data_IF_829909673077
#
_entry.id   IF_829909673077
#
_cell.length_a   1.000
_cell.length_b   1.000
_cell.length_c   1.000
_cell.angle_alpha   90.00
_cell.angle_beta   90.00
_cell.angle_gamma   90.00
#
_symmetry.space_group_name_H-M   'P 1'
#
loop_
_entity.id
_entity.type
_entity.pdbx_description
1 polymer ?
#
# COMPACT_ATOMS: atom_id res chain seq x y z
N UNK A 1 16.84 -10.93 1.20
CA UNK A 1 16.44 -9.37 1.53
C UNK A 1 14.74 -9.46 2.04
N UNK A 2 14.42 -8.64 2.62
CA UNK A 2 13.53 -7.88 3.07
C UNK A 2 12.32 -7.53 2.02
N UNK A 3 10.95 -7.73 2.14
CA UNK A 3 9.91 -6.86 1.05
C UNK A 3 10.77 -5.62 0.92
N UNK A 4 11.13 -4.34 1.67
CA UNK A 4 11.62 -3.13 2.06
C UNK A 4 12.63 -3.03 1.44
N UNK A 5 13.99 -3.66 1.74
CA UNK A 5 15.32 -4.14 1.15
C UNK A 5 15.14 -4.43 -0.53
N UNK A 6 14.27 -5.41 -1.23
CA UNK A 6 14.27 -5.16 -2.43
C UNK A 6 13.33 -4.12 -3.04
N UNK A 7 12.57 -3.27 -2.25
CA UNK A 7 12.13 -2.19 -3.28
C UNK A 7 13.49 -1.38 -3.21
N UNK A 8 14.02 -0.84 -2.37
CA UNK A 8 15.25 0.25 -2.33
C UNK A 8 16.43 -0.31 -2.97
N UNK A 9 16.64 -1.67 -3.33
CA UNK A 9 17.57 -2.24 -4.40
C UNK A 9 17.10 -1.76 -5.78
N UNK A 10 15.78 -1.84 -5.64
CA UNK A 10 15.81 -1.68 -7.38
C UNK A 10 15.76 -0.37 -7.56
N UNK A 11 15.07 0.86 -6.23
CA UNK A 11 15.39 2.21 -6.63
C UNK A 11 16.77 2.81 -6.81
N UNK A 12 17.58 1.87 -6.01
CA UNK A 12 19.07 2.14 -6.08
C UNK A 12 19.94 1.64 -7.62
N UNK A 13 18.84 1.10 -8.42
CA UNK A 13 19.45 0.66 -9.93
C UNK A 13 20.24 -1.06 -9.46
N UNK A 14 20.01 -1.45 -8.29
CA UNK A 14 20.81 -2.83 -7.61
C UNK A 14 19.92 -3.94 -8.34
N UNK A 15 19.88 -4.96 -8.75
CA UNK A 15 19.66 -6.37 -8.91
C UNK A 15 18.64 -6.90 -7.65
N UNK A 16 17.76 -7.14 -7.12
CA UNK A 16 16.95 -8.20 -5.61
C UNK A 16 17.30 -9.01 -6.06
N UNK A 17 16.95 -9.74 -4.96
CA UNK A 17 16.92 -11.63 -5.02
C UNK A 17 15.54 -11.99 -6.05
N UNK A 18 14.75 -11.03 -5.91
CA UNK A 18 13.74 -11.16 -6.63
C UNK A 18 12.70 -10.37 -6.86
N UNK A 19 11.82 -10.48 -7.73
CA UNK A 19 10.89 -8.98 -8.47
C UNK A 19 9.92 -8.66 -6.85
N UNK A 20 10.68 -7.16 -6.76
CA UNK A 20 9.48 -6.55 -5.41
C UNK A 20 8.24 -7.06 -5.72
N UNK A 21 7.24 -7.52 -4.52
CA UNK A 21 6.09 -6.81 -4.64
C UNK A 21 5.59 -6.29 -3.72
N UNK A 22 4.83 -5.26 -4.68
CA UNK A 22 4.15 -4.12 -3.39
C UNK A 22 2.63 -4.31 -3.43
N UNK A 23 2.10 -4.79 -2.05
CA UNK A 23 0.49 -4.31 -2.21
C UNK A 23 -0.51 -4.12 -2.47
N UNK A 24 -1.80 -4.83 -2.17
CA UNK A 24 -2.95 -3.83 -2.33
C UNK A 24 -3.75 -3.91 -1.32
N UNK A 25 -3.07 -4.19 0.03
CA UNK A 25 -3.54 -4.73 0.85
C UNK A 25 -5.79 -3.62 1.61
N UNK A 26 -5.52 -2.97 0.57
CA UNK A 26 -6.45 -1.80 0.83
C UNK A 26 -7.86 -2.63 0.43
N UNK A 27 -7.67 -2.93 -1.09
CA UNK A 27 -8.77 -3.66 -1.49
C UNK A 27 -8.78 -5.24 -0.57
N UNK A 28 -8.30 -6.05 -0.44
CA UNK A 28 -8.41 -6.81 0.85
C UNK A 28 -9.18 -6.23 2.09
N UNK A 29 -8.65 -5.38 2.54
CA UNK A 29 -9.04 -5.02 3.60
C UNK A 29 -10.80 -4.72 3.43
N UNK A 30 -10.90 -3.76 2.66
CA UNK A 30 -12.15 -3.31 2.41
C UNK A 30 -12.83 -4.31 1.94
N UNK A 31 -13.00 -5.01 1.23
CA UNK A 31 -13.69 -6.09 0.18
C UNK A 31 -13.78 -7.13 1.81
N UNK A 32 -13.37 -7.17 3.04
CA UNK A 32 -13.51 -8.06 4.18
C UNK A 32 -14.40 -7.21 5.38
N UNK A 33 -13.84 -6.13 5.12
CA UNK A 33 -14.77 -5.14 6.01
C UNK A 33 -16.52 -5.34 5.67
N UNK A 34 -16.66 -5.48 4.14
CA UNK A 34 -17.39 -5.16 3.44
C UNK A 34 -18.32 -6.71 3.58
N UNK A 35 -18.07 -7.79 3.65
CA UNK A 35 -18.22 -9.02 4.09
C UNK A 35 -18.37 -9.45 5.94
N UNK A 36 -17.74 -8.45 6.40
CA UNK A 36 -17.50 -8.81 7.75
C UNK A 36 -16.94 -10.39 8.39
N UNK A 37 -16.17 -9.88 7.49
CA UNK A 37 -14.93 -11.42 7.37
C UNK A 37 -13.50 -10.96 7.36
N UNK A 38 -13.44 -9.95 8.23
CA UNK A 38 -11.82 -9.38 8.40
C UNK A 38 -11.60 -9.87 9.75
N UNK A 39 -10.62 -10.57 9.65
CA UNK A 39 -9.61 -11.13 11.02
C UNK A 39 -9.80 -10.13 12.33
N UNK A 40 -10.04 -11.15 13.19
CA UNK A 40 -10.41 -10.14 14.45
C UNK A 40 -9.24 -9.17 14.55
N UNK A 41 -7.82 -9.91 14.64
CA UNK A 41 -6.92 -9.53 15.24
C UNK A 41 -6.41 -8.12 14.15
N UNK A 42 -7.66 -7.46 13.12
CA UNK A 42 -6.96 -6.60 12.67
C UNK A 42 -8.71 -5.40 12.50
N UNK A 43 -9.71 -6.02 13.12
CA UNK A 43 -10.66 -5.16 13.61
C UNK A 43 -10.56 -3.83 14.61
N UNK A 44 -10.70 -2.88 13.93
CA UNK A 44 -10.32 -1.46 14.60
C UNK A 44 -9.01 -0.92 14.60
N UNK A 45 -8.18 -1.30 13.79
CA UNK A 45 -7.13 -1.17 13.28
C UNK A 45 -6.94 -0.88 12.06
N UNK A 46 -6.28 0.44 12.53
CA UNK A 46 -5.98 1.49 11.28
C UNK A 46 -5.43 0.82 10.08
N UNK A 47 -5.61 0.67 8.84
CA UNK A 47 -4.68 0.11 7.75
C UNK A 47 -3.33 0.33 7.76
N UNK A 48 -2.82 1.87 8.04
CA UNK A 48 -1.56 2.32 8.23
C UNK A 48 -0.57 1.09 9.24
N UNK A 49 -1.34 0.97 10.36
CA UNK A 49 -0.64 -0.07 11.07
C UNK A 49 -0.83 -1.66 10.50
N UNK A 50 -2.18 -1.84 9.55
CA UNK A 50 -1.97 -3.08 9.28
C UNK A 50 -0.64 -3.67 8.22
N UNK A 51 -0.79 -2.75 7.72
CA UNK A 51 0.70 -2.42 6.79
C UNK A 51 2.41 -2.69 7.45
N UNK A 52 2.25 -1.57 8.48
CA UNK A 52 3.77 -1.69 9.24
C UNK A 52 3.79 -3.55 10.00
N UNK A 53 2.28 -3.84 10.35
CA UNK A 53 2.49 -5.51 11.20
C UNK A 53 2.89 -6.07 10.04
N UNK A 54 2.75 -6.59 8.79
CA UNK A 54 2.59 -7.27 7.71
C UNK A 54 4.66 -6.83 6.77
N UNK A 55 4.65 -5.67 7.13
CA UNK A 55 6.01 -5.45 6.40
C UNK A 55 5.70 -4.91 5.15
N UNK A 56 4.81 -4.06 5.03
CA UNK A 56 4.11 -4.07 3.56
C UNK A 56 4.10 -2.28 3.05
N UNK A 57 4.89 -1.59 2.12
CA UNK A 57 4.76 -0.61 1.64
C UNK A 57 2.69 0.03 1.77
N UNK A 58 2.62 1.09 2.08
CA UNK A 58 1.07 1.42 1.74
C UNK A 58 1.22 2.54 0.05
N UNK A 59 0.80 2.04 -0.48
CA UNK A 59 0.51 3.27 -1.77
C UNK A 59 -0.78 3.56 -1.22
N UNK A 60 0.00 5.39 -1.08
CA UNK A 60 -1.10 6.98 -0.69
C UNK A 60 -0.99 6.95 -1.51
N UNK A 61 -2.25 7.76 -1.92
CA UNK A 61 -2.71 8.99 -3.39
C UNK A 61 -2.23 9.79 -2.76
N UNK A 62 -0.65 10.68 -2.72
CA UNK A 62 -0.38 11.82 -2.62
C UNK A 62 -0.41 12.86 -3.93
N UNK A 63 -0.74 13.83 -3.98
CA UNK A 63 -0.68 14.90 -5.09
C UNK A 63 1.02 15.01 -4.48
N UNK A 64 1.46 15.22 -5.42
CA UNK A 64 3.17 15.57 -5.16
C UNK A 64 3.55 17.16 -5.13
N UNK A 65 2.02 18.08 -5.47
CA UNK A 65 2.20 19.33 -5.71
C UNK A 65 0.84 20.03 -6.01
N UNK A 66 -0.03 19.83 -7.06
CA UNK A 66 -1.24 19.94 -7.36
C UNK A 66 -2.05 19.17 -8.16
N UNK A 67 -2.99 19.15 -8.16
CA UNK A 67 -4.42 18.56 -9.19
C UNK A 67 -4.44 19.92 -10.05
N UNK A 68 -4.28 19.94 -10.99
CA UNK A 68 -4.74 21.16 -11.53
C UNK A 68 -5.58 20.72 -13.11
N UNK A 69 -7.14 20.86 -12.66
CA UNK A 69 -8.32 20.25 -14.03
C UNK A 69 -8.13 21.60 -15.37
N UNK A 70 -8.50 21.19 -16.56
CA UNK A 70 -8.48 22.17 -17.43
C UNK A 70 -9.74 21.96 -18.29
N UNK A 71 -10.52 23.24 -18.59
CA UNK A 71 -11.70 22.94 -19.05
C UNK A 71 -12.98 22.07 -18.68
N UNK A 72 -12.73 22.61 -17.59
CA UNK A 72 -14.00 21.41 -16.43
C UNK A 72 -14.97 22.37 -16.01
N UNK A 73 -16.24 22.15 -15.97
CA UNK A 73 -17.20 23.03 -15.36
C UNK A 73 -17.63 22.29 -14.13
N UNK A 74 -17.67 23.08 -12.80
CA UNK A 74 -18.05 22.27 -11.70
C UNK A 74 -19.89 22.52 -10.74
#
# INVERSE_FOLDING_TARGET
MSPRERVLAVLNGEKPDKLPFVDRLELWHRGLQYTDTLPERFRNVPLTEIHRRVGMGRLRFLSPYSMRLRGVEV
#
